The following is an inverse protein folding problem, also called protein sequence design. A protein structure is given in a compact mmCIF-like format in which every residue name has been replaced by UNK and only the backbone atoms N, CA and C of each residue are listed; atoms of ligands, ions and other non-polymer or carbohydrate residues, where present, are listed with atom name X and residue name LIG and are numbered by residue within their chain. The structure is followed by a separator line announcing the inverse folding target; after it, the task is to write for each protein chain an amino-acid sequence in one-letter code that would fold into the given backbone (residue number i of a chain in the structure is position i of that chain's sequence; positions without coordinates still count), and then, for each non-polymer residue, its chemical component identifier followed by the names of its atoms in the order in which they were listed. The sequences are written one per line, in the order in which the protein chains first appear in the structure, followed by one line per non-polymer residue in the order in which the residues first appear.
data_IF_848052410643
#
_entry.id   IF_848052410643
#
_cell.length_a   1.000
_cell.length_b   1.000
_cell.length_c   1.000
_cell.angle_alpha   90.00
_cell.angle_beta   90.00
_cell.angle_gamma   90.00
#
_symmetry.space_group_name_H-M   'P 1'
#
loop_
_entity.id
_entity.type
_entity.pdbx_description
1 polymer ?
#
# COMPACT_ATOMS: atom_id res chain seq x y z
N UNK A 1 6.64 15.64 -0.01
CA UNK A 1 5.38 15.43 0.66
C UNK A 1 4.87 14.53 0.12
N UNK A 2 5.03 13.37 -0.16
CA UNK A 2 4.41 12.07 -0.57
C UNK A 2 3.05 12.00 0.20
N UNK A 3 1.79 12.57 -0.53
CA UNK A 3 0.28 12.43 0.27
C UNK A 3 -0.49 10.88 -0.52
N UNK A 4 -0.34 10.07 0.38
CA UNK A 4 -1.23 9.04 0.03
C UNK A 4 -2.04 9.11 0.48
N UNK A 5 -3.64 8.50 -0.17
CA UNK A 5 -5.16 8.57 0.12
C UNK A 5 -5.43 8.29 1.83
N UNK A 6 -6.35 9.06 2.50
CA UNK A 6 -6.76 8.65 3.61
C UNK A 6 -6.83 7.30 3.56
N UNK A 7 -7.22 6.42 2.61
CA UNK A 7 -7.75 4.77 3.10
C UNK A 7 -6.10 3.67 3.35
N UNK A 8 -5.25 4.66 3.07
CA UNK A 8 -4.01 3.86 3.05
C UNK A 8 -3.10 4.59 4.21
N UNK A 9 -2.96 3.29 5.24
CA UNK A 9 -2.25 3.27 6.27
C UNK A 9 -1.04 2.14 5.84
N UNK A 10 0.46 3.03 6.27
CA UNK A 10 1.57 2.05 6.08
C UNK A 10 2.25 1.83 7.51
N UNK A 11 2.25 0.89 8.04
CA UNK A 11 2.52 0.54 9.11
C UNK A 11 3.90 0.20 9.39
N UNK A 12 5.43 -0.19 10.81
CA UNK A 12 6.34 -0.86 10.71
C UNK A 12 6.00 -1.63 11.78
N UNK A 13 5.74 -2.88 12.01
CA UNK A 13 5.22 -3.77 13.37
C UNK A 13 6.80 -4.58 13.11
N UNK A 14 7.18 -4.72 14.65
CA UNK A 14 8.51 -5.53 14.64
C UNK A 14 8.44 -7.01 14.12
N UNK A 15 7.10 -7.75 14.49
CA UNK A 15 7.03 -8.82 14.22
C UNK A 15 6.89 -9.52 12.63
N UNK A 16 6.52 -8.53 12.21
CA UNK A 16 6.18 -8.70 10.46
C UNK A 16 6.83 -7.96 9.64
N UNK A 17 7.17 -6.63 9.79
CA UNK A 17 7.79 -5.93 9.25
C UNK A 17 7.00 -4.63 8.91
N UNK A 18 7.19 -4.18 7.21
CA UNK A 18 6.11 -2.96 6.82
C UNK A 18 4.89 -4.02 6.12
N UNK A 19 4.40 -2.93 7.14
CA UNK A 19 2.75 -3.81 6.61
C UNK A 19 1.69 -2.52 5.89
N UNK A 20 1.21 -2.44 4.87
CA UNK A 20 0.33 -1.60 4.30
C UNK A 20 -1.13 -1.81 4.74
N UNK A 21 -1.93 -0.84 5.13
CA UNK A 21 -3.77 -1.68 5.02
C UNK A 21 -4.34 -0.56 4.06
N UNK A 22 -5.48 -0.60 3.27
CA UNK A 22 -5.85 -0.51 2.18
C UNK A 22 -7.60 -0.59 2.99
N UNK A 23 -8.57 0.57 2.96
CA UNK A 23 -9.66 0.38 3.81
C UNK A 23 -10.56 0.60 2.82
N UNK A 24 -9.85 0.94 1.00
CA UNK A 24 -10.83 0.99 0.09
C UNK A 24 -10.62 -0.96 -0.73
N UNK A 25 -11.62 -1.67 -0.95
CA UNK A 25 -11.35 -2.97 -1.45
C UNK A 25 -10.99 -2.69 -3.12
N UNK A 26 -12.00 -1.97 -3.90
CA UNK A 26 -11.74 -2.32 -5.19
C UNK A 26 -9.75 -1.73 -5.69
N UNK A 27 -9.63 -0.04 -4.38
CA UNK A 27 -8.29 -0.07 -4.79
C UNK A 27 -7.20 -0.99 -4.38
N UNK A 28 -7.33 -2.04 -2.88
CA UNK A 28 -6.67 -2.86 -2.12
C UNK A 28 -6.41 -4.46 -3.64
N UNK A 29 -7.65 -4.91 -4.46
CA UNK A 29 -7.43 -5.74 -5.61
C UNK A 29 -6.53 -5.37 -6.69
N UNK A 30 -6.50 -3.86 -7.05
CA UNK A 30 -5.52 -3.37 -8.07
C UNK A 30 -3.97 -3.49 -7.78
N UNK A 31 -3.95 -3.02 -6.38
CA UNK A 31 -2.56 -2.49 -5.45
C UNK A 31 -2.17 -4.54 -5.18
N UNK A 32 -3.01 -5.21 -5.15
CA UNK A 32 -2.01 -6.46 -4.94
C UNK A 32 -1.46 -6.78 -6.59
N UNK A 33 -2.68 -6.87 -7.70
CA UNK A 33 -2.15 -6.89 -9.15
C UNK A 33 -0.73 -6.18 -9.05
N UNK A 34 -0.09 -4.89 -8.64
CA UNK A 34 0.39 -4.00 -8.91
C UNK A 34 1.36 -4.24 -8.44
N UNK A 35 1.17 -4.89 -6.86
CA UNK A 35 2.77 -5.70 -5.90
C UNK A 35 3.64 -6.71 -6.40
N UNK A 36 2.25 -7.52 -7.12
CA UNK A 36 2.74 -8.47 -7.20
C UNK A 36 3.43 -8.57 -8.28
N UNK A 37 3.42 -7.79 -9.77
CA UNK A 37 4.33 -7.11 -11.08
C UNK A 37 5.34 -6.61 -10.61
N UNK A 38 5.16 -5.54 -9.96
CA UNK A 38 6.17 -4.95 -9.79
C UNK A 38 7.69 -5.25 -8.06
N UNK A 39 6.65 -6.00 -6.94
CA UNK A 39 7.09 -5.81 -5.87
C UNK A 39 7.23 -7.61 -5.77
N UNK A 40 8.87 -7.81 -5.50
CA UNK A 40 9.22 -8.62 -5.05
C UNK A 40 8.94 -9.08 -3.82
N UNK A 41 8.61 -8.54 -2.66
CA UNK A 41 8.60 -8.39 -1.31
C UNK A 41 7.46 -8.39 -0.68
N UNK A 42 6.42 -8.39 -1.70
CA UNK A 42 4.96 -8.66 -1.10
C UNK A 42 4.96 -10.62 -0.74
N UNK A 43 5.12 -10.51 0.77
CA UNK A 43 5.34 -12.13 1.59
C UNK A 43 3.42 -12.07 1.48
N UNK A 44 2.68 -11.82 2.00
CA UNK A 44 1.36 -12.07 2.54
C UNK A 44 0.29 -11.16 2.63
N UNK A 45 -0.99 -11.31 1.89
CA UNK A 45 -1.89 -10.31 1.88
C UNK A 45 -3.40 -11.28 3.06
N UNK A 46 -3.83 -10.24 3.82
CA UNK A 46 -4.93 -10.75 4.54
C UNK A 46 -6.03 -9.45 4.40
N UNK A 47 -6.78 -10.77 4.28
CA UNK A 47 -8.20 -10.03 4.15
C UNK A 47 -9.04 -9.52 5.83
N UNK A 48 -8.83 -8.04 6.18
CA UNK A 48 -9.63 -7.72 7.66
C UNK A 48 -10.93 -7.34 7.04
N UNK A 49 -12.16 -7.11 8.08
CA UNK A 49 -13.58 -6.86 8.12
C UNK A 49 -13.72 -5.64 7.48
N UNK A 50 -13.04 -4.57 7.34
CA UNK A 50 -13.09 -3.29 6.79
C UNK A 50 -11.41 -3.12 5.63
N UNK A 51 -10.57 -3.77 5.45
CA UNK A 51 -9.68 -3.32 4.88
C UNK A 51 -8.45 -4.53 4.56
N UNK A 52 -7.84 -4.48 3.61
CA UNK A 52 -7.04 -5.61 3.27
C UNK A 52 -5.63 -4.99 3.82
N UNK A 53 -4.81 -6.22 4.39
CA UNK A 53 -3.56 -6.06 4.84
C UNK A 53 -2.48 -6.46 3.80
N UNK A 54 -1.75 -5.80 3.38
CA UNK A 54 -0.62 -6.44 2.47
C UNK A 54 0.74 -6.39 3.43
N UNK A 55 1.49 -8.00 3.95
CA UNK A 55 2.84 -7.70 4.49
C UNK A 55 4.14 -8.12 3.35
N UNK A 56 4.68 -7.11 4.02
CA UNK A 56 6.30 -6.83 3.08
C UNK A 56 7.14 -7.50 3.63
N UNK A 57 7.37 -8.27 4.65
CA UNK A 57 8.30 -8.80 5.34
C UNK A 57 9.16 -7.72 6.42
N UNK A 58 10.51 -8.55 7.15
CA UNK A 58 11.02 -7.17 7.87
C UNK A 58 12.18 -6.35 6.73
N UNK A 59 12.68 -7.06 5.39
CA UNK A 59 13.02 -6.89 4.47
C UNK A 59 12.73 -5.29 3.94
N UNK A 60 11.32 -4.84 3.93
CA UNK A 60 10.53 -4.06 3.37
C UNK A 60 10.71 -3.22 4.16
N UNK A 61 10.62 -1.76 3.23
CA UNK A 61 10.82 -0.20 4.09
C UNK A 61 9.69 0.35 4.06
N UNK A 62 9.17 0.96 4.82
CA UNK A 62 8.00 1.69 4.63
C UNK A 62 8.28 3.05 4.02
N UNK A 63 9.17 3.53 4.02
CA UNK A 63 9.29 4.92 2.44
C UNK A 63 9.51 3.99 0.86
N UNK A 64 10.23 2.78 0.68
CA UNK A 64 10.03 2.08 -0.17
C UNK A 64 8.22 2.02 -0.62
N UNK A 65 7.76 1.33 0.13
CA UNK A 65 6.37 1.05 0.12
C UNK A 65 5.55 2.05 -0.09
N UNK A 66 5.52 2.94 0.45
CA UNK A 66 4.71 4.62 0.38
C UNK A 66 5.50 5.10 -1.22
N UNK A 67 6.46 4.73 -1.40
CA UNK A 67 7.03 5.36 -3.18
C UNK A 67 6.41 4.38 -3.92
N UNK A 68 6.10 3.36 -3.99
CA UNK A 68 5.53 2.23 -4.75
C UNK A 68 3.70 2.68 -4.64
N UNK A 69 3.27 2.86 -4.10
CA UNK A 69 2.28 3.91 -3.50
C UNK A 69 1.87 4.53 -4.53
N UNK A 70 2.88 5.66 -4.12
CA UNK A 70 2.77 7.01 -4.92
C UNK A 70 2.91 6.86 -6.36
N UNK A 71 3.75 5.99 -6.98
CA UNK A 71 3.60 5.17 -7.95
C UNK A 71 2.32 4.67 -8.28
N UNK A 72 2.14 3.79 -8.05
CA UNK A 72 0.68 3.25 -8.18
C UNK A 72 0.27 4.27 -8.57
N UNK A 73 -0.65 5.19 -7.82
CA UNK A 73 -1.88 6.38 -8.24
C UNK A 73 -1.40 7.09 -9.16
N UNK A 74 -0.48 7.71 -9.17
CA UNK A 74 0.17 8.72 -10.21
C UNK A 74 0.08 7.63 -11.34
N UNK A 75 0.20 6.66 -11.35
CA UNK A 75 0.06 5.67 -12.63
C UNK A 75 -1.44 5.87 -13.10
N UNK A 76 -2.30 5.59 -11.96
CA UNK A 76 -4.33 5.27 -12.47
C UNK A 76 -4.60 6.74 -12.07
N UNK A 77 -3.84 7.99 -12.11
CA UNK A 77 -4.42 9.52 -12.28
C UNK A 77 -5.18 9.61 -11.48
N UNK A 78 -4.77 9.12 -9.89
CA UNK A 78 -5.43 9.06 -8.69
C UNK A 78 -4.50 10.34 -8.19
N UNK A 79 -4.49 11.40 -8.54
CA UNK A 79 -3.64 12.73 -7.70
C UNK A 79 -4.93 13.24 -6.74
N UNK A 80 -4.15 13.08 -5.75
CA UNK A 80 -5.10 13.56 -4.36
C UNK A 80 -5.90 14.80 -4.46
N UNK A 81 -6.52 15.51 -4.68
CA UNK A 81 -7.30 16.10 -5.05
C UNK A 81 -7.08 17.15 -3.79
N UNK A 82 -5.86 18.00 -3.85
CA UNK A 82 -6.10 18.88 -3.08
C UNK A 82 -7.39 20.44 -3.27
N UNK A 83 -8.13 20.13 -2.51
CA UNK A 83 -9.54 21.02 -2.34
C UNK A 83 -8.89 21.83 -2.01
N UNK A 84 -9.65 23.63 -2.35
CA UNK A 84 -9.41 24.51 -2.32
C UNK A 84 -8.88 25.31 -1.21
#
# INVERSE_FOLDING_TARGET
MSTLPDFINIAEIPDFGVVLKCSDVEVADRLEDFFTEECFVLFQVRLEPNEVAFFFGQAGSSVKVAELCNLFFSSMGISGKSGP
#
